data_IF_769697136373
#
_entry.id   IF_769697136373
#
_cell.length_a   1.000
_cell.length_b   1.000
_cell.length_c   1.000
_cell.angle_alpha   90.00
_cell.angle_beta   90.00
_cell.angle_gamma   90.00
#
_symmetry.space_group_name_H-M   'P 1'
#
loop_
_entity.id
_entity.type
_entity.pdbx_description
1 polymer ?
#
# COMPACT_ATOMS: atom_id res chain seq x y z
N UNK A 1 54.83 -43.67 -14.49
CA UNK A 1 54.37 -42.34 -15.39
C UNK A 1 52.93 -42.78 -15.74
N UNK A 2 51.90 -41.75 -14.52
CA UNK A 2 50.48 -41.66 -15.34
C UNK A 2 50.21 -40.51 -16.62
N UNK A 3 49.53 -40.65 -17.17
CA UNK A 3 49.41 -39.82 -18.57
C UNK A 3 47.91 -39.18 -17.98
N UNK A 4 48.10 -37.77 -17.40
CA UNK A 4 46.89 -36.74 -17.60
C UNK A 4 46.27 -36.25 -18.62
N UNK A 5 44.83 -36.88 -18.60
CA UNK A 5 43.94 -36.45 -19.89
C UNK A 5 44.18 -35.05 -20.39
N UNK A 6 44.35 -35.03 -21.47
CA UNK A 6 44.01 -33.73 -22.35
C UNK A 6 42.68 -32.68 -21.73
N UNK A 7 42.17 -33.49 -21.25
CA UNK A 7 40.63 -32.59 -20.55
C UNK A 7 40.89 -31.86 -19.08
N UNK A 8 42.08 -32.74 -18.53
CA UNK A 8 42.24 -32.23 -16.71
C UNK A 8 43.13 -30.90 -17.25
N UNK A 9 44.29 -31.05 -18.11
CA UNK A 9 45.28 -29.66 -18.33
C UNK A 9 44.41 -28.65 -19.13
N UNK A 10 43.25 -28.83 -19.59
CA UNK A 10 42.81 -27.52 -20.73
C UNK A 10 41.75 -27.30 -19.23
N UNK A 11 41.07 -27.71 -18.07
CA UNK A 11 40.43 -27.64 -17.26
C UNK A 11 41.39 -26.34 -16.29
N UNK A 12 42.12 -26.34 -16.19
CA UNK A 12 43.65 -25.50 -15.63
C UNK A 12 43.63 -24.10 -16.12
N UNK A 13 43.23 -24.27 -17.69
CA UNK A 13 43.58 -22.98 -18.78
C UNK A 13 42.49 -22.30 -18.99
N UNK A 14 41.33 -22.67 -18.14
CA UNK A 14 39.82 -22.10 -19.41
C UNK A 14 39.09 -21.19 -18.41
N UNK A 15 39.45 -20.69 -17.59
CA UNK A 15 38.98 -19.91 -16.10
C UNK A 15 39.09 -18.23 -16.67
N UNK A 16 37.42 -18.06 -17.30
CA UNK A 16 37.32 -16.60 -17.91
C UNK A 16 37.88 -15.77 -16.26
N UNK A 17 38.87 -14.79 -17.24
CA UNK A 17 39.69 -13.79 -16.67
C UNK A 17 38.36 -12.78 -15.22
N UNK A 18 37.18 -13.43 -15.48
CA UNK A 18 36.48 -12.28 -14.67
C UNK A 18 35.91 -12.29 -13.63
N UNK A 19 36.35 -13.68 -13.07
CA UNK A 19 35.80 -13.87 -11.60
C UNK A 19 36.96 -14.40 -10.96
N UNK A 20 37.91 -13.40 -10.43
CA UNK A 20 38.86 -13.36 -8.88
C UNK A 20 37.92 -12.88 -8.21
N UNK A 21 37.82 -13.81 -7.14
CA UNK A 21 37.20 -13.40 -5.79
C UNK A 21 38.08 -12.26 -5.06
N UNK A 22 37.85 -11.13 -5.26
CA UNK A 22 37.80 -10.03 -4.77
C UNK A 22 38.57 -10.48 -3.36
N UNK A 23 39.98 -10.21 -3.20
CA UNK A 23 40.10 -10.32 -1.23
C UNK A 23 39.77 -9.60 -0.73
N UNK A 24 40.10 -10.01 0.63
CA UNK A 24 39.58 -9.44 1.65
C UNK A 24 40.21 -7.77 1.89
N UNK A 25 41.18 -7.55 1.33
CA UNK A 25 42.00 -6.54 1.03
C UNK A 25 41.49 -5.60 0.54
N UNK A 26 41.03 -5.96 -0.95
CA UNK A 26 40.16 -5.06 -1.08
C UNK A 26 38.36 -4.09 -0.91
N UNK A 27 38.36 -5.33 -0.65
CA UNK A 27 36.66 -5.01 0.47
C UNK A 27 36.68 -3.65 1.32
N UNK A 28 37.78 -4.12 2.14
CA UNK A 28 38.39 -3.29 3.20
C UNK A 28 38.89 -1.79 2.85
N UNK A 29 39.32 -1.84 1.85
CA UNK A 29 40.21 -0.44 1.64
C UNK A 29 39.07 0.32 0.61
N UNK A 30 37.82 -0.65 0.11
CA UNK A 30 36.74 0.13 -0.20
C UNK A 30 35.87 0.89 0.53
N UNK A 31 35.98 -0.16 1.58
CA UNK A 31 34.84 0.40 2.88
C UNK A 31 35.66 1.78 3.90
N UNK A 32 36.98 1.97 3.47
CA UNK A 32 37.21 2.39 3.85
C UNK A 32 37.79 4.27 3.24
N UNK A 33 37.13 4.04 2.01
CA UNK A 33 36.91 5.04 1.22
C UNK A 33 35.61 5.48 1.40
N UNK A 34 34.49 4.84 0.85
CA UNK A 34 33.16 5.37 1.40
C UNK A 34 33.19 6.00 2.73
N UNK A 35 34.26 5.49 3.76
CA UNK A 35 34.15 6.21 5.35
C UNK A 35 34.71 7.41 5.53
N UNK A 36 35.83 7.74 4.43
CA UNK A 36 36.51 8.99 4.50
C UNK A 36 35.42 9.95 3.58
N UNK A 37 34.66 9.45 3.06
CA UNK A 37 34.02 9.91 1.74
C UNK A 37 32.59 11.11 2.84
N UNK A 38 31.89 9.97 3.62
CA UNK A 38 31.11 10.36 4.69
C UNK A 38 31.90 11.13 5.59
N UNK A 39 33.10 10.82 6.19
CA UNK A 39 33.51 11.85 7.01
C UNK A 39 33.85 13.51 6.45
N UNK A 40 34.20 13.68 4.98
CA UNK A 40 34.12 14.80 4.32
C UNK A 40 32.69 15.76 4.06
N UNK A 41 31.53 14.96 4.09
CA UNK A 41 30.15 15.22 3.74
C UNK A 41 30.08 16.20 4.84
N UNK A 42 30.83 16.02 6.16
CA UNK A 42 30.22 16.78 7.37
C UNK A 42 28.48 15.95 8.05
N UNK A 43 28.08 15.17 7.43
CA UNK A 43 27.06 14.60 8.09
C UNK A 43 26.53 14.12 9.62
N UNK A 44 27.87 13.49 9.83
CA UNK A 44 28.03 13.08 10.93
C UNK A 44 28.58 13.97 12.08
N UNK A 45 28.26 15.20 12.45
CA UNK A 45 28.21 15.81 13.70
C UNK A 45 27.51 15.70 14.54
N UNK A 46 27.52 14.69 15.38
CA UNK A 46 26.45 14.36 16.93
C UNK A 46 26.32 15.61 17.61
N UNK A 47 25.29 16.23 17.31
CA UNK A 47 24.61 17.45 18.55
C UNK A 47 24.00 17.07 20.04
N UNK A 48 25.53 16.88 20.20
CA UNK A 48 25.19 16.82 22.14
C UNK A 48 24.36 17.90 22.57
N UNK A 49 22.69 18.15 22.67
CA UNK A 49 21.95 18.74 23.25
C UNK A 49 22.33 18.60 24.98
N UNK A 50 22.32 19.55 25.40
CA UNK A 50 22.75 20.15 27.14
C UNK A 50 20.74 19.82 27.21
N UNK A 51 20.92 18.80 28.44
CA UNK A 51 19.74 18.76 29.02
C UNK A 51 19.74 19.30 30.42
N UNK A 52 19.05 20.64 30.32
CA UNK A 52 18.76 21.60 31.86
C UNK A 52 17.97 20.85 32.49
N UNK A 53 18.50 21.00 33.94
CA UNK A 53 17.70 20.14 34.71
C UNK A 53 16.09 20.19 34.81
N UNK A 54 15.38 21.33 34.30
CA UNK A 54 13.88 22.10 34.39
C UNK A 54 13.38 20.73 33.53
N UNK A 55 13.97 20.00 32.21
CA UNK A 55 13.56 19.37 31.72
C UNK A 55 13.72 17.54 31.72
N UNK A 56 14.54 17.32 33.63
CA UNK A 56 14.53 15.78 33.49
C UNK A 56 13.18 15.24 33.95
N UNK A 57 12.31 16.31 34.70
CA UNK A 57 10.96 16.13 35.29
C UNK A 57 9.80 15.89 34.38
N UNK A 58 10.15 17.09 33.43
CA UNK A 58 9.18 17.03 32.25
C UNK A 58 8.99 15.75 31.62
N UNK A 59 10.17 15.30 31.31
CA UNK A 59 10.48 14.06 30.07
C UNK A 59 9.52 13.25 30.28
N UNK A 60 9.44 12.40 31.45
CA UNK A 60 8.63 10.89 31.45
C UNK A 60 7.25 11.25 31.24
N UNK A 61 6.94 12.54 31.98
CA UNK A 61 5.32 12.64 31.68
C UNK A 61 4.54 13.23 30.07
N UNK A 62 5.68 13.82 29.50
CA UNK A 62 5.31 14.36 28.06
C UNK A 62 5.81 13.61 27.27
N UNK A 63 6.60 12.12 27.45
CA UNK A 63 6.20 10.78 26.58
C UNK A 63 5.01 10.12 26.35
N UNK A 64 4.37 10.10 27.67
CA UNK A 64 3.31 9.54 27.48
C UNK A 64 2.06 10.55 26.92
N UNK A 65 1.83 11.84 27.29
CA UNK A 65 1.02 12.58 26.90
C UNK A 65 1.47 13.10 25.21
N UNK A 66 2.03 12.47 24.73
CA UNK A 66 3.23 13.01 23.35
C UNK A 66 2.30 11.70 22.27
N UNK A 67 2.09 10.77 23.16
CA UNK A 67 2.32 9.36 21.91
C UNK A 67 0.72 9.59 21.79
N UNK A 68 -0.31 9.66 23.01
CA UNK A 68 -2.01 9.96 21.98
C UNK A 68 -1.98 10.91 21.37
N UNK A 69 -1.28 12.13 22.11
CA UNK A 69 -1.38 13.44 20.75
C UNK A 69 -1.17 13.24 19.52
N UNK A 70 0.35 12.61 19.12
CA UNK A 70 0.89 11.99 18.07
C UNK A 70 -0.15 11.03 17.34
N UNK A 71 -0.61 9.81 17.99
CA UNK A 71 -1.38 8.86 17.27
C UNK A 71 -2.51 9.78 16.77
N UNK A 72 -3.47 10.60 17.18
CA UNK A 72 -4.71 11.50 17.42
C UNK A 72 -4.56 12.16 15.99
N UNK A 73 -2.96 12.94 15.74
CA UNK A 73 -2.27 13.96 15.02
C UNK A 73 -2.52 13.07 13.66
N UNK A 74 -1.45 12.19 13.83
CA UNK A 74 -1.54 10.94 12.90
C UNK A 74 -2.40 10.48 12.39
N UNK A 75 -3.53 10.10 12.97
CA UNK A 75 -4.31 9.76 12.14
C UNK A 75 -5.31 10.81 11.47
N UNK A 76 -5.54 11.69 11.91
CA UNK A 76 -6.10 13.38 11.08
C UNK A 76 -5.10 13.58 10.09
N UNK A 77 -3.90 13.30 10.40
CA UNK A 77 -3.40 13.46 9.33
C UNK A 77 -3.70 12.44 7.74
N UNK A 78 -3.99 10.80 8.15
CA UNK A 78 -4.01 10.03 7.53
C UNK A 78 -5.58 10.62 6.88
N UNK A 79 -6.28 10.63 7.61
CA UNK A 79 -7.62 11.34 7.09
C UNK A 79 -7.39 12.15 5.78
N UNK A 80 -6.97 13.06 5.81
CA UNK A 80 -6.52 14.40 5.30
C UNK A 80 -6.11 14.13 4.37
N UNK A 81 -4.84 13.12 4.39
CA UNK A 81 -3.77 12.84 3.06
C UNK A 81 -5.15 11.52 2.33
N UNK A 82 -5.95 10.93 3.00
CA UNK A 82 -6.92 9.99 2.22
C UNK A 82 -8.05 10.57 1.40
N UNK A 83 -8.08 12.37 1.79
CA UNK A 83 -9.26 12.83 1.28
C UNK A 83 -8.41 13.65 -0.12
N UNK A 84 -7.20 14.29 0.68
CA UNK A 84 -6.21 14.78 -0.67
C UNK A 84 -6.11 13.76 -1.99
N UNK A 85 -5.08 12.43 -1.26
CA UNK A 85 -5.34 11.24 -2.69
C UNK A 85 -6.62 11.03 -3.58
N UNK A 86 -7.83 11.09 -3.21
CA UNK A 86 -9.34 10.90 -3.63
C UNK A 86 -9.56 12.25 -4.66
N UNK A 87 -8.84 13.29 -4.33
CA UNK A 87 -8.88 14.85 -4.80
C UNK A 87 -8.32 14.85 -6.05
N UNK A 88 -6.92 14.75 -6.23
CA UNK A 88 -5.64 14.83 -7.48
C UNK A 88 -6.21 13.44 -7.69
N UNK A 89 -7.16 12.27 -7.83
CA UNK A 89 -6.73 10.69 -8.65
C UNK A 89 -8.25 11.39 -9.42
N UNK A 90 -8.24 11.51 -10.71
CA UNK A 90 -9.62 11.93 -11.16
C UNK A 90 -10.99 10.56 -10.55
N UNK A 91 -11.87 11.43 -9.66
CA UNK A 91 -12.48 10.75 -8.60
C UNK A 91 -13.79 9.75 -9.79
N UNK A 92 -14.14 10.72 -10.74
CA UNK A 92 -14.85 9.72 -12.21
C UNK A 92 -14.24 8.57 -12.63
N UNK A 93 -13.10 8.65 -13.08
CA UNK A 93 -12.24 7.32 -13.86
C UNK A 93 -12.13 6.13 -12.20
N UNK A 94 -11.78 6.29 -11.14
CA UNK A 94 -12.10 5.81 -10.43
C UNK A 94 -13.27 4.83 -10.22
N UNK A 95 -14.79 5.62 -10.19
CA UNK A 95 -15.99 5.13 -10.00
C UNK A 95 -16.06 4.16 -11.20
N UNK A 96 -15.54 4.98 -12.30
CA UNK A 96 -16.15 4.07 -14.06
C UNK A 96 -15.21 3.10 -13.79
N UNK A 97 -14.00 2.94 -13.31
CA UNK A 97 -13.33 1.55 -13.35
C UNK A 97 -14.11 0.40 -12.34
N UNK A 98 -14.35 0.93 -10.92
CA UNK A 98 -15.28 -0.08 -10.02
C UNK A 98 -16.21 -0.07 -10.38
N UNK A 99 -17.23 0.16 -10.73
CA UNK A 99 -18.37 -0.02 -11.69
C UNK A 99 -18.31 -1.26 -12.83
N UNK A 100 -17.31 -1.07 -13.73
CA UNK A 100 -16.81 -2.08 -14.79
C UNK A 100 -16.17 -3.30 -13.97
N UNK A 101 -15.18 -3.02 -12.82
CA UNK A 101 -14.92 -4.19 -12.32
C UNK A 101 -16.21 -5.17 -11.56
N UNK A 102 -17.11 -4.01 -11.23
CA UNK A 102 -18.51 -5.11 -10.45
C UNK A 102 -19.23 -5.60 -11.36
N UNK A 103 -19.66 -4.49 -12.53
CA UNK A 103 -20.27 -5.47 -13.82
C UNK A 103 -19.32 -6.51 -14.45
N UNK A 104 -18.44 -6.86 -14.49
CA UNK A 104 -17.47 -8.07 -14.93
C UNK A 104 -17.57 -8.89 -14.04
N UNK A 105 -17.06 -9.38 -12.48
CA UNK A 105 -17.94 -9.85 -11.85
C UNK A 105 -19.21 -10.45 -11.85
N UNK A 106 -20.35 -9.75 -11.53
CA UNK A 106 -21.67 -9.88 -12.81
C UNK A 106 -21.60 -10.86 -13.40
N UNK A 107 -20.97 -10.79 -14.61
CA UNK A 107 -21.39 -11.12 -15.64
C UNK A 107 -20.56 -12.63 -15.71
N UNK A 108 -19.49 -12.34 -15.26
CA UNK A 108 -18.78 -13.73 -15.34
C UNK A 108 -19.30 -14.71 -13.65
N UNK A 109 -20.11 -13.97 -12.87
CA UNK A 109 -20.99 -15.25 -11.99
C UNK A 109 -22.20 -16.04 -13.12
N UNK A 110 -22.52 -14.88 -13.63
CA UNK A 110 -24.20 -15.22 -14.16
C UNK A 110 -23.82 -16.33 -15.97
N UNK A 111 -24.88 -17.22 -16.08
CA UNK A 111 -24.66 -17.87 -17.30
C UNK A 111 -25.15 -17.06 -17.98
N UNK A 112 -24.53 -17.42 -19.66
CA UNK A 112 -24.55 -17.09 -20.41
C UNK A 112 -25.94 -16.64 -21.26
N UNK A 113 -27.01 -17.54 -20.52
CA UNK A 113 -28.53 -17.37 -20.95
C UNK A 113 -29.46 -16.95 -19.17
N UNK A 114 -30.24 -16.44 -19.37
CA UNK A 114 -30.80 -15.72 -18.16
C UNK A 114 -32.30 -16.70 -18.62
N UNK A 115 -32.55 -17.60 -16.94
CA UNK A 115 -33.44 -18.11 -16.96
C UNK A 115 -34.57 -17.91 -16.06
N UNK A 116 -35.46 -18.30 -16.37
CA UNK A 116 -36.75 -17.68 -15.53
C UNK A 116 -36.44 -18.20 -13.71
N UNK A 117 -35.53 -19.07 -13.25
CA UNK A 117 -35.54 -18.86 -12.23
C UNK A 117 -34.23 -18.28 -11.92
N UNK A 118 -33.62 -17.41 -12.51
CA UNK A 118 -32.42 -16.28 -12.22
C UNK A 118 -32.82 -16.00 -11.14
N UNK A 119 -31.36 -15.94 -10.17
CA UNK A 119 -31.60 -14.88 -8.85
C UNK A 119 -31.86 -13.46 -9.08
N UNK A 120 -30.40 -13.31 -9.66
CA UNK A 120 -30.34 -11.54 -9.87
C UNK A 120 -31.03 -10.85 -10.56
N UNK A 121 -31.48 -11.86 -11.97
CA UNK A 121 -33.11 -11.27 -12.38
C UNK A 121 -34.20 -10.18 -11.54
N UNK A 122 -34.47 -11.87 -10.63
CA UNK A 122 -35.51 -11.85 -9.85
C UNK A 122 -35.17 -10.50 -8.57
N UNK A 123 -34.15 -10.66 -8.56
CA UNK A 123 -33.99 -9.42 -7.53
C UNK A 123 -33.60 -8.27 -8.17
N UNK A 124 -33.32 -7.72 -9.42
CA UNK A 124 -32.90 -6.52 -10.09
C UNK A 124 -35.07 -5.99 -10.30
N UNK A 125 -35.94 -7.07 -10.50
CA UNK A 125 -37.23 -6.37 -10.87
C UNK A 125 -37.97 -6.23 -9.22
N UNK A 126 -37.74 -7.01 -8.58
CA UNK A 126 -37.60 -6.77 -6.66
C UNK A 126 -37.63 -4.75 -6.50
N UNK A 127 -36.50 -4.48 -7.00
CA UNK A 127 -35.92 -3.40 -6.71
C UNK A 127 -36.93 -1.98 -8.04
N UNK A 128 -37.44 -2.46 -8.78
CA UNK A 128 -38.18 -1.67 -9.73
C UNK A 128 -39.76 -1.27 -9.37
N UNK A 129 -39.97 -0.10 -8.88
CA UNK A 129 -41.09 0.43 -8.42
C UNK A 129 -42.09 1.00 -9.67
N UNK A 130 -42.98 0.14 -9.80
CA UNK A 130 -43.80 1.03 -11.07
C UNK A 130 -45.42 1.83 -10.12
N UNK A 131 -45.14 2.48 -11.04
CA UNK A 131 -45.90 4.21 -10.67
C UNK A 131 -47.51 3.67 -10.48
N UNK A 132 -47.70 2.42 -12.00
CA UNK A 132 -49.31 1.91 -11.72
C UNK A 132 -49.79 1.20 -10.68
N UNK A 133 -48.75 0.73 -9.78
CA UNK A 133 -49.36 0.30 -8.37
C UNK A 133 -49.84 1.02 -7.65
N UNK A 134 -50.96 1.12 -7.07
CA UNK A 134 -51.64 1.25 -5.80
C UNK A 134 -50.68 1.42 -4.71
N UNK A 135 -49.76 0.51 -4.23
CA UNK A 135 -48.20 0.55 -3.16
C UNK A 135 -47.64 1.01 -3.45
N UNK A 136 -47.01 1.74 -4.91
CA UNK A 136 -46.22 2.41 -5.00
C UNK A 136 -45.69 3.90 -4.19
N UNK A 137 -46.10 4.36 -3.64
CA UNK A 137 -46.31 5.67 -2.99
C UNK A 137 -45.73 5.05 -1.40
N UNK A 138 -46.94 4.41 -1.11
CA UNK A 138 -45.78 3.95 0.16
C UNK A 138 -44.76 3.06 0.25
N UNK A 139 -44.60 2.37 -0.92
CA UNK A 139 -42.73 1.92 -0.65
C UNK A 139 -42.40 3.18 -1.23
N UNK A 140 -42.22 4.38 -1.82
CA UNK A 140 -41.06 5.71 -1.53
C UNK A 140 -41.00 6.45 -0.52
N UNK A 141 -42.20 6.56 -0.27
CA UNK A 141 -42.30 6.99 1.58
C UNK A 141 -41.02 6.10 2.96
N UNK A 142 -41.69 4.53 2.74
CA UNK A 142 -40.86 3.98 3.31
C UNK A 142 -39.42 3.78 2.60
N UNK A 143 -39.19 3.52 2.17
CA UNK A 143 -37.39 3.48 1.03
C UNK A 143 -36.76 4.68 1.76
N UNK A 144 -37.46 6.27 1.36
CA UNK A 144 -36.98 7.24 1.79
C UNK A 144 -36.84 7.52 3.04
N UNK A 145 -37.59 7.01 4.12
CA UNK A 145 -37.58 6.89 5.42
C UNK A 145 -35.89 6.01 5.88
N UNK A 146 -35.95 4.62 5.25
CA UNK A 146 -35.06 3.92 5.35
C UNK A 146 -33.56 4.83 5.23
N UNK A 147 -33.49 5.39 4.09
CA UNK A 147 -32.21 6.27 3.28
C UNK A 147 -31.61 7.52 3.91
N UNK A 148 -32.90 8.11 5.07
CA UNK A 148 -32.72 9.24 5.99
C UNK A 148 -32.06 8.98 7.44
N UNK A 149 -32.48 7.27 7.74
CA UNK A 149 -32.08 6.78 9.07
C UNK A 149 -30.60 6.11 9.03
N UNK A 150 -30.36 5.30 7.62
CA UNK A 150 -29.25 4.97 7.13
C UNK A 150 -27.80 5.75 7.25
N UNK A 151 -28.34 7.33 6.87
CA UNK A 151 -27.28 8.60 6.55
C UNK A 151 -26.55 8.23 5.37
N UNK A 152 -27.33 7.78 4.38
CA UNK A 152 -26.88 7.41 2.95
C UNK A 152 -27.92 8.45 1.57
#
# INVERSE_FOLDING_TARGET
MGTVSRAEYLKKYTTNSSEKPETEKSTNLLECQENAQLYEQGRNVETRKRVTGFNRGRKGKREEENSEEKEAREAKQAEMEKKYSLWSKGLTQIKEREEKLDEMEQILGEGFTRHKDDEALNEHLKTQLHSEDPMAEYFRVKNHKIQMRTGI
#
